data_IF_869851024211
#
_entry.id   IF_869851024211
#
_cell.length_a   1.000
_cell.length_b   1.000
_cell.length_c   1.000
_cell.angle_alpha   90.00
_cell.angle_beta   90.00
_cell.angle_gamma   90.00
#
_symmetry.space_group_name_H-M   'P 1'
#
loop_
_entity.id
_entity.type
_entity.pdbx_description
1 polymer ?
#
# COMPACT_ATOMS: atom_id res chain seq x y z
N UNK A 1 24.71 7.44 14.39
CA UNK A 1 24.38 5.99 14.40
C UNK A 1 23.96 5.31 13.97
N UNK A 2 24.70 4.08 13.75
CA UNK A 2 24.46 3.47 12.44
C UNK A 2 23.20 2.30 13.15
N UNK A 3 23.02 1.61 11.85
CA UNK A 3 21.89 0.24 12.57
C UNK A 3 23.03 -0.96 13.25
N UNK A 4 22.16 -0.93 14.02
CA UNK A 4 22.37 -2.28 15.06
C UNK A 4 23.67 -1.70 16.14
N UNK A 5 24.11 -0.34 15.93
CA UNK A 5 24.78 0.21 17.18
C UNK A 5 24.19 1.01 18.16
N UNK A 6 22.99 1.37 18.13
CA UNK A 6 21.82 2.12 18.74
C UNK A 6 22.28 2.05 20.64
N UNK A 7 22.65 3.01 21.03
CA UNK A 7 22.78 2.78 22.73
C UNK A 7 21.52 2.52 23.24
N UNK A 8 21.38 1.40 24.07
CA UNK A 8 20.34 0.54 24.97
C UNK A 8 19.78 1.89 25.75
N UNK A 9 20.51 2.94 26.01
CA UNK A 9 20.27 3.42 27.45
C UNK A 9 19.51 4.87 27.25
N UNK A 10 19.15 4.91 25.94
CA UNK A 10 18.35 6.42 25.08
C UNK A 10 17.87 5.73 24.15
N UNK A 11 18.44 5.11 22.98
CA UNK A 11 17.38 5.02 22.00
C UNK A 11 16.18 4.60 22.23
N UNK A 12 16.66 3.19 22.81
CA UNK A 12 15.55 1.95 22.64
C UNK A 12 14.66 2.71 23.89
N UNK A 13 14.97 3.04 25.32
CA UNK A 13 14.40 3.39 26.26
C UNK A 13 13.34 4.28 25.74
N UNK A 14 13.60 5.87 24.70
CA UNK A 14 12.56 6.76 24.40
C UNK A 14 11.54 5.99 23.47
N UNK A 15 12.24 5.16 22.81
CA UNK A 15 10.72 4.40 21.91
C UNK A 15 9.97 3.49 22.45
N UNK A 16 10.23 3.20 23.54
CA UNK A 16 9.17 2.53 24.84
C UNK A 16 9.96 0.81 24.30
N UNK A 17 11.23 1.05 24.27
CA UNK A 17 11.67 -0.70 24.20
C UNK A 17 12.33 -0.79 22.67
N UNK A 18 13.07 -1.46 22.48
CA UNK A 18 13.35 -2.57 21.38
C UNK A 18 12.29 -3.53 20.90
N UNK A 19 11.66 -3.34 19.54
CA UNK A 19 10.71 -4.06 18.55
C UNK A 19 10.82 -4.52 17.41
N UNK A 20 10.58 -5.44 17.38
CA UNK A 20 10.76 -5.67 15.94
C UNK A 20 10.74 -4.63 14.52
N UNK A 21 11.31 -4.73 13.58
CA UNK A 21 11.24 -3.60 12.34
C UNK A 21 11.78 -4.17 10.99
N UNK A 22 11.50 -3.25 10.36
CA UNK A 22 11.78 -3.81 8.67
C UNK A 22 13.50 -4.07 8.50
N UNK A 23 14.30 -4.58 8.38
CA UNK A 23 15.66 -4.60 8.23
C UNK A 23 16.21 -5.08 6.87
N UNK A 24 15.23 -5.03 5.79
CA UNK A 24 15.52 -4.59 4.28
C UNK A 24 14.56 -3.72 3.77
N UNK A 25 14.47 -3.34 2.61
CA UNK A 25 13.79 -2.73 1.51
C UNK A 25 13.10 -2.39 0.34
N UNK A 26 13.56 -3.87 0.13
CA UNK A 26 13.94 -4.67 -1.17
C UNK A 26 12.41 -3.87 -2.19
N UNK A 27 11.63 -4.10 -1.39
CA UNK A 27 9.99 -3.90 -1.76
C UNK A 27 9.71 -2.16 -2.12
N UNK A 28 10.89 -1.63 -1.61
CA UNK A 28 10.99 -0.01 -2.62
C UNK A 28 10.96 -0.01 -3.80
N UNK A 29 12.15 -0.96 -4.53
CA UNK A 29 12.23 -0.85 -5.80
C UNK A 29 10.92 -1.24 -7.05
N UNK A 30 10.07 -2.21 -6.02
CA UNK A 30 8.64 -2.36 -7.01
C UNK A 30 7.56 -1.79 -6.21
N UNK A 31 7.06 -1.00 -5.64
CA UNK A 31 6.67 -0.49 -5.20
C UNK A 31 5.57 0.79 -5.83
N UNK A 32 4.61 0.46 -6.36
CA UNK A 32 3.53 1.34 -7.12
C UNK A 32 2.10 1.47 -6.40
N UNK A 33 1.58 2.35 -6.49
CA UNK A 33 0.33 2.87 -6.26
C UNK A 33 -0.48 3.01 -7.30
N UNK A 34 -2.08 2.73 -7.35
CA UNK A 34 -2.79 2.99 -8.68
C UNK A 34 -3.61 3.51 -8.00
N UNK A 35 -4.62 4.28 -8.75
CA UNK A 35 -6.08 4.83 -8.00
C UNK A 35 -6.79 4.11 -8.97
N UNK A 36 -7.84 3.56 -9.05
CA UNK A 36 -9.04 2.77 -9.52
C UNK A 36 -10.39 3.97 -9.20
N UNK A 37 -10.88 4.62 -10.09
CA UNK A 37 -12.03 5.88 -10.18
C UNK A 37 -13.08 5.30 -11.09
N UNK A 38 -14.50 5.73 -10.70
CA UNK A 38 -15.20 6.52 -11.90
C UNK A 38 -15.58 7.46 -11.86
N UNK A 39 -14.76 8.70 -11.23
CA UNK A 39 -15.46 10.25 -10.69
C UNK A 39 -15.50 10.77 -12.50
N UNK A 40 -14.71 10.34 -13.90
CA UNK A 40 -14.87 10.87 -14.77
C UNK A 40 -15.73 10.86 -15.71
N UNK A 41 -16.90 9.74 -15.39
CA UNK A 41 -18.16 8.87 -15.70
C UNK A 41 -17.77 8.15 -16.10
N UNK A 42 -16.51 7.49 -16.48
CA UNK A 42 -16.37 6.19 -16.64
C UNK A 42 -14.94 5.63 -16.03
N UNK A 43 -14.64 3.99 -15.94
CA UNK A 43 -13.78 3.89 -14.78
C UNK A 43 -12.14 4.24 -15.45
N UNK A 44 -11.40 4.31 -14.78
CA UNK A 44 -10.28 4.17 -15.06
C UNK A 44 -9.32 4.12 -13.95
N UNK A 45 -8.10 3.75 -14.22
CA UNK A 45 -6.72 3.36 -13.51
C UNK A 45 -5.45 4.30 -14.05
N UNK A 46 -4.95 4.79 -12.91
CA UNK A 46 -4.21 6.14 -12.65
C UNK A 46 -3.31 6.00 -12.30
N UNK A 47 -1.51 5.42 -12.67
CA UNK A 47 -0.69 5.05 -11.81
C UNK A 47 -0.37 6.73 -10.70
N UNK A 48 -0.17 6.59 -9.11
CA UNK A 48 0.48 7.99 -8.48
C UNK A 48 2.14 8.26 -8.71
N UNK A 49 2.34 8.94 -8.70
CA UNK A 49 4.08 9.33 -8.23
C UNK A 49 4.76 8.65 -7.40
N UNK A 50 5.59 8.34 -7.51
CA UNK A 50 6.76 7.35 -6.66
C UNK A 50 6.68 7.81 -5.45
N UNK A 51 6.31 8.68 -5.28
CA UNK A 51 6.15 9.77 -3.62
C UNK A 51 4.95 9.88 -3.44
N UNK A 52 4.20 8.74 -3.60
CA UNK A 52 3.05 8.87 -2.81
C UNK A 52 3.00 8.64 -1.20
N UNK A 53 1.64 9.07 -0.47
CA UNK A 53 1.73 8.67 0.84
C UNK A 53 0.70 8.05 1.25
N UNK A 54 0.49 8.66 2.52
CA UNK A 54 -1.19 7.96 3.18
C UNK A 54 -2.07 8.66 2.64
N UNK A 55 -2.39 9.90 2.24
CA UNK A 55 -2.99 10.77 1.81
C UNK A 55 -3.78 10.72 0.75
N UNK A 56 -2.50 9.69 0.14
CA UNK A 56 -3.32 9.02 -1.40
C UNK A 56 -4.71 8.12 -1.26
N UNK A 57 -4.39 7.70 -0.42
CA UNK A 57 -5.80 6.69 -0.48
C UNK A 57 -7.09 7.36 0.18
N UNK A 58 -7.68 7.56 -1.21
CA UNK A 58 -8.81 8.16 -1.09
C UNK A 58 -9.88 7.17 -0.82
N UNK A 59 -10.52 7.93 0.26
CA UNK A 59 -11.96 7.10 0.94
C UNK A 59 -13.04 6.41 -0.15
N UNK A 60 -13.11 7.18 -1.42
CA UNK A 60 -13.95 7.38 -2.26
C UNK A 60 -14.00 6.36 -3.72
N UNK A 61 -13.01 5.84 -3.54
CA UNK A 61 -12.05 5.24 -4.65
C UNK A 61 -11.20 3.98 -3.81
N UNK A 62 -10.95 3.06 -4.76
CA UNK A 62 -9.81 1.81 -4.80
C UNK A 62 -8.25 2.14 -4.97
N UNK A 63 -7.75 1.69 -4.14
CA UNK A 63 -6.27 1.72 -4.59
C UNK A 63 -5.74 0.43 -4.69
N UNK A 64 -5.09 0.25 -5.57
CA UNK A 64 -4.39 -1.00 -6.14
C UNK A 64 -2.68 -0.83 -5.54
N UNK A 65 -2.04 -1.64 -4.80
CA UNK A 65 -0.73 -1.69 -4.35
C UNK A 65 -0.13 -2.66 -4.81
N UNK A 66 0.94 -2.61 -5.44
CA UNK A 66 1.78 -3.51 -5.77
C UNK A 66 3.58 -3.42 -5.03
N UNK A 67 3.76 -4.49 -4.16
CA UNK A 67 5.15 -4.34 -3.61
C UNK A 67 6.59 -5.42 -3.77
N UNK A 68 5.31 -5.47 -4.95
CA UNK A 68 6.76 -6.70 -5.54
C UNK A 68 6.44 -8.17 -4.98
N UNK A 69 5.68 -8.23 -4.42
CA UNK A 69 5.13 -9.88 -3.96
C UNK A 69 3.98 -9.99 -3.49
N UNK A 70 3.44 -9.10 -3.07
CA UNK A 70 1.59 -8.94 -2.81
C UNK A 70 1.07 -7.38 -3.59
N UNK A 71 0.29 -8.01 -4.52
CA UNK A 71 -0.61 -6.87 -4.81
C UNK A 71 -2.02 -6.74 -3.88
N UNK A 72 -2.09 -5.58 -3.09
CA UNK A 72 -3.34 -5.07 -2.29
C UNK A 72 -4.52 -4.52 -3.38
N UNK A 73 -5.34 -4.79 -3.05
CA UNK A 73 -6.74 -4.52 -3.11
C UNK A 73 -7.33 -3.39 -2.00
N UNK A 74 -7.19 -2.29 -1.82
CA UNK A 74 -7.23 -1.59 -0.91
C UNK A 74 -8.61 -0.85 -1.20
N UNK A 75 -9.14 -1.29 -0.13
CA UNK A 75 -11.06 -0.50 -0.35
C UNK A 75 -11.25 0.73 0.73
N UNK A 76 -11.30 1.69 0.04
CA UNK A 76 -11.84 2.99 0.26
C UNK A 76 -13.21 2.56 1.35
N UNK A 77 -13.79 3.46 2.16
CA UNK A 77 -14.96 3.35 2.68
C UNK A 77 -16.30 3.69 2.42
N UNK A 78 -15.90 4.26 1.25
CA UNK A 78 -16.70 5.00 0.00
C UNK A 78 -16.73 4.13 -1.09
N UNK A 79 -16.14 3.45 -1.01
CA UNK A 79 -15.98 2.91 -2.82
C UNK A 79 -17.11 2.11 -3.35
N UNK A 80 -17.72 2.41 -4.39
CA UNK A 80 -18.81 1.50 -5.48
C UNK A 80 -18.52 0.30 -5.37
N UNK A 81 -19.40 -0.36 -5.46
CA UNK A 81 -19.55 -1.86 -6.02
C UNK A 81 -18.92 -1.98 -7.59
N UNK A 82 -18.82 -1.49 -8.13
CA UNK A 82 -18.67 -1.04 -9.65
C UNK A 82 -17.23 -0.96 -9.90
N UNK A 83 -16.41 0.07 -9.16
CA UNK A 83 -15.21 0.15 -8.64
C UNK A 83 -14.68 -1.31 -7.91
N UNK A 84 -15.41 -1.60 -7.37
CA UNK A 84 -14.43 -3.32 -6.52
C UNK A 84 -14.41 -3.85 -7.59
N UNK A 85 -15.49 -4.41 -8.85
CA UNK A 85 -15.58 -5.36 -9.44
C UNK A 85 -14.85 -5.07 -10.43
N UNK A 86 -14.41 -3.74 -10.92
CA UNK A 86 -13.54 -3.56 -12.14
C UNK A 86 -12.39 -3.44 -11.75
N UNK A 87 -11.92 -2.86 -10.20
CA UNK A 87 -10.99 -2.88 -9.68
C UNK A 87 -9.96 -4.04 -9.24
N UNK A 88 -10.99 -5.22 -9.37
CA UNK A 88 -10.72 -6.99 -9.41
C UNK A 88 -9.99 -6.75 -10.03
N UNK A 89 -11.01 -6.91 -11.47
CA UNK A 89 -10.68 -7.31 -12.96
C UNK A 89 -9.15 -6.64 -12.97
N UNK A 90 -8.90 -5.58 -13.42
CA UNK A 90 -7.54 -4.87 -13.16
C UNK A 90 -6.57 -5.47 -12.61
N UNK A 91 -6.68 -5.35 -11.03
CA UNK A 91 -5.82 -6.46 -10.43
C UNK A 91 -5.45 -7.78 -10.99
N UNK A 92 -6.59 -8.28 -11.39
CA UNK A 92 -5.91 -10.09 -12.51
C UNK A 92 -5.24 -9.88 -13.46
N UNK A 93 -5.68 -8.58 -14.59
CA UNK A 93 -5.01 -8.64 -15.67
C UNK A 93 -3.44 -7.95 -15.20
N UNK A 94 -3.17 -7.12 -14.27
CA UNK A 94 -1.93 -6.60 -13.68
C UNK A 94 -1.30 -8.11 -13.27
N UNK A 95 -1.15 -8.91 -12.45
CA UNK A 95 -1.06 -9.83 -11.89
C UNK A 95 -0.61 -10.96 -12.75
N UNK A 96 -1.51 -11.02 -14.16
CA UNK A 96 -0.88 -11.92 -15.34
C UNK A 96 -0.10 -11.37 -15.81
N UNK A 97 0.12 -10.00 -16.31
CA UNK A 97 1.39 -9.31 -16.86
C UNK A 97 2.44 -8.89 -16.20
N UNK A 98 2.29 -9.13 -14.41
CA UNK A 98 3.62 -9.41 -13.76
C UNK A 98 3.55 -10.66 -14.17
N UNK A 99 3.39 -11.82 -13.96
CA UNK A 99 3.87 -12.83 -14.15
C UNK A 99 4.65 -13.26 -15.69
N UNK A 100 4.23 -12.68 -16.43
CA UNK A 100 5.11 -12.45 -17.70
C UNK A 100 6.30 -11.83 -17.83
N UNK A 101 5.97 -10.72 -17.28
CA UNK A 101 7.53 -9.62 -17.13
C UNK A 101 8.39 -10.17 -16.14
N UNK A 102 8.22 -10.77 -15.10
CA UNK A 102 8.79 -11.23 -13.59
C UNK A 102 8.43 -12.38 -13.25
N UNK A 103 8.53 -13.55 -13.85
CA UNK A 103 8.48 -14.94 -13.79
C UNK A 103 8.58 -15.47 -12.57
N UNK A 104 9.76 -15.20 -11.65
CA UNK A 104 10.63 -15.63 -10.65
C UNK A 104 9.98 -15.20 -9.32
N UNK A 105 8.97 -13.94 -9.72
CA UNK A 105 8.38 -13.42 -8.49
C UNK A 105 7.19 -12.99 -9.11
N UNK A 106 6.48 -14.49 -8.37
CA UNK A 106 5.09 -14.27 -8.59
C UNK A 106 4.16 -13.30 -7.50
N UNK A 107 3.23 -12.55 -8.19
CA UNK A 107 2.07 -12.13 -7.42
C UNK A 107 1.09 -12.72 -6.34
N UNK A 108 1.17 -12.31 -5.34
CA UNK A 108 -0.46 -12.68 -4.91
C UNK A 108 -1.06 -11.60 -4.40
N UNK A 109 -2.57 -11.75 -4.71
CA UNK A 109 -3.83 -10.93 -4.48
C UNK A 109 -4.04 -10.55 -3.11
N UNK A 110 -3.89 -9.32 -2.50
CA UNK A 110 -4.51 -9.67 -0.99
C UNK A 110 -5.63 -8.67 -1.24
N UNK A 111 -7.02 -8.58 -0.11
CA UNK A 111 -8.01 -7.34 0.29
C UNK A 111 -7.31 -6.78 1.07
N UNK A 112 -7.41 -5.17 1.28
CA UNK A 112 -7.38 -4.65 2.50
C UNK A 112 -8.47 -3.31 2.41
N UNK A 113 -9.29 -3.36 3.67
CA UNK A 113 -9.75 -2.51 4.63
C UNK A 113 -9.50 -1.19 4.92
N UNK A 114 -10.06 -0.77 4.25
CA UNK A 114 -9.32 0.85 5.53
C UNK A 114 -9.40 0.48 6.71
N UNK A 115 -8.49 1.25 7.45
CA UNK A 115 -8.03 0.51 9.09
C UNK A 115 -8.03 -0.90 9.35
N UNK A 116 -8.33 -1.92 8.52
CA UNK A 116 -7.46 -2.82 8.60
C UNK A 116 -6.17 -3.08 8.02
N UNK A 117 -5.72 -2.24 7.63
CA UNK A 117 -4.04 -2.43 6.97
C UNK A 117 -3.04 -2.91 8.05
N UNK A 118 -3.01 -4.18 7.01
CA UNK A 118 -1.76 -5.17 7.61
C UNK A 118 0.00 -4.24 7.35
N UNK A 119 0.71 -4.72 8.13
CA UNK A 119 2.36 -4.14 8.32
C UNK A 119 2.87 -4.50 6.94
N UNK A 120 2.35 -5.01 5.95
CA UNK A 120 3.08 -5.46 4.75
C UNK A 120 2.53 -4.48 3.75
N UNK A 121 1.23 -4.07 3.95
CA UNK A 121 0.87 -2.68 3.39
C UNK A 121 1.03 -1.61 3.72
N UNK A 122 1.14 -1.61 5.25
CA UNK A 122 1.54 0.06 5.89
C UNK A 122 3.18 0.60 5.31
N UNK A 123 3.99 -0.22 5.97
CA UNK A 123 5.72 -0.54 5.44
C UNK A 123 5.80 0.59 3.79
N UNK A 124 5.03 0.22 3.11
CA UNK A 124 4.84 0.46 1.42
C UNK A 124 4.51 2.46 1.79
N UNK A 125 4.66 2.55 2.73
CA UNK A 125 4.20 4.72 3.01
C UNK A 125 4.91 5.29 4.08
N UNK A 126 5.31 6.37 3.55
CA UNK A 126 6.13 6.96 4.41
C UNK A 126 5.01 7.60 5.93
N UNK A 127 5.58 7.35 6.89
CA UNK A 127 5.05 7.50 8.46
C UNK A 127 3.68 7.98 8.42
N UNK A 128 3.57 6.37 8.49
CA UNK A 128 2.10 5.89 8.49
C UNK A 128 1.53 5.78 9.36
N UNK A 129 0.37 6.18 9.89
CA UNK A 129 -0.02 6.96 11.11
C UNK A 129 -1.90 6.78 11.25
N UNK A 130 -2.88 6.93 12.35
CA UNK A 130 -3.86 7.10 11.78
C UNK A 130 -4.78 8.03 10.68
N UNK A 131 -5.67 7.38 10.22
CA UNK A 131 -6.06 8.50 9.08
C UNK A 131 -6.87 10.03 9.68
N UNK A 132 -6.07 11.14 8.56
CA UNK A 132 -6.88 12.06 8.83
C UNK A 132 -8.84 12.16 8.98
N UNK A 133 -9.17 12.46 9.53
CA UNK A 133 -10.33 12.99 9.74
C UNK A 133 -10.58 14.87 9.37
N UNK A 134 -11.63 14.85 8.44
CA UNK A 134 -11.66 16.35 8.53
C UNK A 134 -12.62 16.58 10.04
N UNK A 135 -12.56 18.31 9.90
CA UNK A 135 -13.02 18.50 11.39
C UNK A 135 -14.67 18.40 11.12
N UNK A 136 -15.27 17.99 12.50
CA UNK A 136 -16.48 17.84 12.84
C UNK A 136 -17.05 19.54 12.47
#
# INVERSE_FOLDING_TARGET
LTEGSEPDNFFWVALGGRKPYDTDADYLNYTRLFRCSNEKGYFTVSEKCTDFCQDDLADDDIMILDNGEQVFLWLGAKCSEVEIKLAYKSAQVYIQHMKSMQPDKPRKLFLTLKDKESRRFTKCFHGWGEHKRPPE
#
